data_IF_901905530514
#
_entry.id   IF_901905530514
#
_cell.length_a   1.000
_cell.length_b   1.000
_cell.length_c   1.000
_cell.angle_alpha   90.00
_cell.angle_beta   90.00
_cell.angle_gamma   90.00
#
_symmetry.space_group_name_H-M   'P 1'
#
loop_
_entity.id
_entity.type
_entity.pdbx_description
1 polymer ?
#
# COMPACT_ATOMS: atom_id res chain seq x y z
N UNK A 1 -1.07 6.41 -15.21
CA UNK A 1 -1.45 5.77 -15.95
C UNK A 1 -0.74 4.96 -16.67
N UNK A 2 -0.10 4.26 -15.46
CA UNK A 2 1.18 2.94 -16.60
C UNK A 2 1.30 1.60 -15.45
N UNK A 3 1.15 1.55 -14.06
CA UNK A 3 1.50 0.65 -13.59
C UNK A 3 0.69 -0.54 -13.03
N UNK A 4 -0.01 -0.97 -14.07
CA UNK A 4 -1.25 -1.63 -14.34
C UNK A 4 -0.71 -2.68 -14.78
N UNK A 5 0.01 -2.75 -16.21
CA UNK A 5 0.34 -3.81 -17.12
C UNK A 5 1.25 -5.00 -16.39
N UNK A 6 2.15 -4.72 -15.96
CA UNK A 6 2.95 -5.87 -15.28
C UNK A 6 2.69 -7.16 -14.80
N UNK A 7 1.47 -6.62 -13.91
CA UNK A 7 1.20 -7.92 -13.30
C UNK A 7 -0.07 -8.58 -14.13
N UNK A 8 -0.05 -8.70 -15.80
CA UNK A 8 -0.75 -9.24 -16.68
C UNK A 8 -0.30 -10.41 -17.29
N UNK A 9 1.08 -10.50 -17.83
CA UNK A 9 1.86 -10.99 -18.88
C UNK A 9 2.43 -12.38 -18.29
N UNK A 10 2.23 -12.92 -16.86
CA UNK A 10 3.06 -14.19 -16.94
C UNK A 10 1.75 -15.18 -16.75
N UNK A 11 0.52 -15.07 -17.12
CA UNK A 11 -0.12 -16.29 -17.20
C UNK A 11 -0.95 -16.31 -18.15
N UNK A 12 -0.40 -17.01 -19.24
CA UNK A 12 -1.33 -18.22 -20.39
C UNK A 12 -1.06 -18.39 -21.31
N UNK A 13 -0.37 -19.03 -21.73
CA UNK A 13 -0.03 -19.77 -22.74
C UNK A 13 -1.39 -21.20 -22.75
N UNK A 14 -2.26 -20.92 -23.22
CA UNK A 14 -3.47 -21.99 -23.82
C UNK A 14 -4.83 -21.01 -24.75
N UNK A 15 -4.88 -21.00 -25.84
CA UNK A 15 -5.90 -20.58 -26.99
C UNK A 15 -7.31 -21.55 -26.32
N UNK A 16 -7.91 -20.93 -25.83
CA UNK A 16 -9.35 -21.12 -26.19
C UNK A 16 -10.32 -19.76 -26.51
N UNK A 17 -10.68 -20.05 -27.65
CA UNK A 17 -12.09 -19.67 -28.77
C UNK A 17 -12.88 -18.44 -28.10
N UNK A 18 -12.47 -17.06 -27.76
CA UNK A 18 -13.36 -16.32 -27.05
C UNK A 18 -14.49 -16.28 -27.76
N UNK A 19 -15.74 -16.16 -27.33
CA UNK A 19 -17.07 -15.20 -27.50
C UNK A 19 -16.47 -14.44 -27.24
N UNK A 20 -17.56 -13.26 -28.10
CA UNK A 20 -17.54 -11.76 -28.07
C UNK A 20 -18.23 -11.70 -27.22
N UNK A 21 -17.86 -10.87 -25.72
CA UNK A 21 -18.64 -10.35 -24.85
C UNK A 21 -19.46 -9.15 -25.05
N UNK A 22 -20.58 -9.98 -24.46
CA UNK A 22 -21.71 -8.38 -25.07
C UNK A 22 -21.33 -7.32 -24.18
N UNK A 23 -21.79 -6.16 -25.53
CA UNK A 23 -21.42 -4.70 -25.10
C UNK A 23 -21.67 -4.63 -23.59
N UNK A 24 -20.82 -4.20 -22.82
CA UNK A 24 -20.79 -3.46 -21.61
C UNK A 24 -21.71 -2.53 -21.64
N UNK A 25 -22.69 -2.22 -20.48
CA UNK A 25 -23.36 -1.25 -20.16
C UNK A 25 -22.73 -0.20 -20.09
N UNK A 26 -22.57 1.23 -20.99
CA UNK A 26 -21.98 2.63 -20.35
C UNK A 26 -22.49 2.50 -19.07
N UNK A 27 -20.74 3.37 -18.38
CA UNK A 27 -20.94 3.58 -16.88
C UNK A 27 -22.08 4.59 -16.52
N UNK A 28 -22.76 5.52 -17.29
CA UNK A 28 -23.71 6.03 -16.45
C UNK A 28 -24.78 5.02 -16.71
N UNK A 29 -25.20 3.91 -16.77
CA UNK A 29 -26.30 3.30 -16.90
C UNK A 29 -26.10 2.39 -15.81
N UNK A 30 -24.70 2.09 -14.88
CA UNK A 30 -24.51 1.28 -14.34
C UNK A 30 -24.98 1.61 -13.05
N UNK A 31 -25.99 0.60 -12.45
CA UNK A 31 -26.76 0.75 -11.02
C UNK A 31 -25.31 1.44 -10.12
N UNK A 32 -25.61 2.34 -9.06
CA UNK A 32 -24.50 2.62 -8.15
C UNK A 32 -24.22 1.12 -7.56
N UNK A 33 -23.38 0.62 -7.93
CA UNK A 33 -22.32 -0.90 -7.61
C UNK A 33 -21.79 -0.30 -5.96
N UNK A 34 -21.63 -0.43 -4.66
CA UNK A 34 -20.97 0.04 -4.21
C UNK A 34 -19.11 -0.16 -3.77
N UNK A 35 -18.14 0.74 -3.79
CA UNK A 35 -16.94 0.58 -3.93
C UNK A 35 -15.99 -0.57 -4.31
N UNK A 36 -15.17 -0.62 -5.26
CA UNK A 36 -14.72 -2.05 -5.67
C UNK A 36 -13.43 -2.17 -4.31
N UNK A 37 -13.13 -3.13 -4.26
CA UNK A 37 -11.68 -3.45 -3.62
C UNK A 37 -10.74 -2.48 -3.37
N UNK A 38 -10.26 -2.04 -5.05
CA UNK A 38 -9.74 -1.10 -5.16
C UNK A 38 -9.83 -0.07 -4.42
N UNK A 39 -10.77 0.30 -4.74
CA UNK A 39 -11.15 1.98 -3.96
C UNK A 39 -11.60 2.09 -2.86
N UNK A 40 -11.55 0.78 -2.15
CA UNK A 40 -11.91 0.81 -0.96
C UNK A 40 -10.53 0.52 -0.19
N UNK A 41 -9.55 0.11 -0.88
CA UNK A 41 -7.85 0.30 -0.33
C UNK A 41 -7.61 1.31 -0.61
N UNK A 42 -7.94 2.12 -1.75
CA UNK A 42 -7.55 3.31 -1.76
C UNK A 42 -7.92 4.60 -0.69
N UNK A 43 -8.98 4.50 -0.80
CA UNK A 43 -9.96 5.05 0.77
C UNK A 43 -8.86 4.80 2.22
N UNK A 44 -8.44 3.93 2.49
CA UNK A 44 -7.96 3.21 3.75
C UNK A 44 -6.19 4.21 3.60
N UNK A 45 -5.34 4.02 2.18
CA UNK A 45 -4.16 4.58 2.36
C UNK A 45 -4.78 5.91 2.24
N UNK A 46 -5.48 7.07 1.89
CA UNK A 46 -5.64 8.08 1.70
C UNK A 46 -6.22 8.24 2.88
N UNK A 47 -6.55 7.52 4.08
CA UNK A 47 -6.71 7.79 5.39
C UNK A 47 -5.66 8.10 5.87
N UNK A 48 -5.04 6.86 5.87
CA UNK A 48 -3.21 7.14 6.45
C UNK A 48 -1.99 7.59 5.93
N UNK A 49 -2.65 8.19 5.03
CA UNK A 49 -1.90 9.45 4.57
C UNK A 49 -1.79 10.99 5.89
N UNK A 50 -2.64 10.95 6.22
CA UNK A 50 -3.38 11.96 6.45
C UNK A 50 -3.77 11.95 8.19
N UNK A 51 -4.25 10.94 8.63
CA UNK A 51 -4.43 10.52 10.22
C UNK A 51 -3.26 11.08 11.11
N UNK A 52 -3.35 12.10 11.79
CA UNK A 52 -2.67 12.15 13.05
C UNK A 52 -2.93 10.38 13.80
N UNK A 53 -1.01 10.85 13.98
CA UNK A 53 -0.57 9.16 14.49
C UNK A 53 -1.23 8.95 16.33
N UNK A 54 -0.92 10.71 16.62
CA UNK A 54 -1.39 10.86 17.86
C UNK A 54 -3.13 10.54 18.37
N UNK A 55 -3.85 10.28 17.08
CA UNK A 55 -5.28 9.93 17.36
C UNK A 55 -5.76 9.10 18.09
N UNK A 56 -6.83 9.06 19.47
CA UNK A 56 -7.23 8.06 20.28
C UNK A 56 -7.23 6.99 19.37
N UNK A 57 -6.91 5.46 19.98
CA UNK A 57 -7.11 4.63 18.65
C UNK A 57 -8.92 3.87 19.33
N UNK A 58 -9.75 4.82 19.16
CA UNK A 58 -11.12 4.52 19.42
C UNK A 58 -12.30 4.72 18.11
N UNK A 59 -12.93 3.97 17.09
CA UNK A 59 -13.52 3.75 16.35
C UNK A 59 -14.01 5.36 16.18
N UNK A 60 -14.52 6.13 17.38
CA UNK A 60 -15.18 7.21 17.24
C UNK A 60 -14.03 8.30 16.56
N UNK A 61 -12.86 8.65 17.46
CA UNK A 61 -11.84 9.01 17.28
C UNK A 61 -11.28 9.22 15.69
N UNK A 62 -11.65 8.02 15.22
CA UNK A 62 -11.03 7.61 14.30
C UNK A 62 -12.50 7.75 12.80
N UNK A 63 -13.64 7.87 13.04
CA UNK A 63 -14.41 8.30 12.26
C UNK A 63 -14.87 9.84 12.05
N UNK A 64 -14.48 10.62 13.34
CA UNK A 64 -14.30 12.30 13.22
C UNK A 64 -13.09 12.14 12.28
N UNK A 65 -11.98 12.04 12.19
CA UNK A 65 -10.91 12.11 11.42
C UNK A 65 -11.49 11.81 10.06
N UNK A 66 -11.87 10.76 9.58
CA UNK A 66 -12.10 10.44 8.63
C UNK A 66 -13.12 11.60 7.69
N UNK A 67 -14.23 11.86 8.61
CA UNK A 67 -15.75 12.67 8.21
C UNK A 67 -14.71 14.24 7.91
N UNK A 68 -13.54 14.29 8.76
CA UNK A 68 -12.80 15.96 8.69
C UNK A 68 -11.96 15.55 7.32
N UNK A 69 -11.81 15.00 6.86
CA UNK A 69 -11.26 14.27 5.50
C UNK A 69 -12.31 14.64 4.22
N UNK A 70 -13.40 14.33 4.60
CA UNK A 70 -14.41 14.30 3.54
C UNK A 70 -14.57 15.57 3.33
N UNK A 71 -14.88 16.00 4.56
CA UNK A 71 -15.42 17.86 4.66
C UNK A 71 -14.44 18.78 3.89
N UNK A 72 -12.86 18.24 4.06
CA UNK A 72 -11.43 19.02 2.97
C UNK A 72 -11.67 18.06 2.05
N UNK A 73 -12.68 17.07 1.45
CA UNK A 73 -12.93 16.78 -0.11
C UNK A 73 -11.39 15.76 -0.58
N UNK A 74 -11.11 15.31 0.99
CA UNK A 74 -9.79 14.44 0.33
C UNK A 74 -10.22 12.92 0.29
N UNK A 75 -11.84 13.25 0.74
CA UNK A 75 -12.33 11.32 0.07
C UNK A 75 -13.85 12.12 0.02
N UNK A 76 -14.29 11.14 -0.95
CA UNK A 76 -15.60 10.80 -1.29
C UNK A 76 -16.28 10.63 0.02
N UNK A 77 -17.78 10.74 -0.30
CA UNK A 77 -18.38 10.43 0.92
C UNK A 77 -18.75 8.74 0.92
N UNK A 78 -18.77 8.46 -0.33
CA UNK A 78 -18.63 6.79 -0.59
C UNK A 78 -17.46 6.17 0.29
N UNK A 79 -16.05 6.85 -0.32
CA UNK A 79 -15.02 6.06 0.38
C UNK A 79 -15.51 6.57 2.14
N UNK A 80 -15.44 7.38 2.29
CA UNK A 80 -15.85 7.79 4.22
C UNK A 80 -16.52 6.83 4.64
N UNK A 81 -17.62 6.56 3.76
CA UNK A 81 -18.58 5.35 4.71
C UNK A 81 -17.77 3.79 4.33
N UNK A 82 -17.07 3.74 3.46
CA UNK A 82 -16.48 2.51 3.19
C UNK A 82 -15.46 2.14 3.60
N UNK A 83 -14.39 3.60 4.09
CA UNK A 83 -13.48 3.31 5.57
C UNK A 83 -13.66 2.05 6.51
N UNK A 84 -12.80 0.80 7.11
CA UNK A 84 -13.44 0.26 7.95
C UNK A 84 -12.38 1.37 9.23
N UNK A 85 -13.23 1.76 10.34
CA UNK A 85 -12.09 2.39 11.28
C UNK A 85 -12.10 1.65 12.38
N UNK A 86 -12.82 0.44 12.51
CA UNK A 86 -12.19 -0.28 13.04
C UNK A 86 -10.98 -0.98 13.45
N UNK A 87 -10.18 -0.76 11.92
CA UNK A 87 -9.52 -2.05 11.77
C UNK A 87 -8.39 -0.48 11.76
N UNK A 88 -8.54 0.69 11.49
CA UNK A 88 -7.67 1.94 11.64
C UNK A 88 -7.27 1.96 13.06
N UNK A 89 -8.24 1.75 13.98
CA UNK A 89 -7.96 2.01 15.42
C UNK A 89 -7.83 0.44 16.21
N UNK A 90 -7.45 -0.46 15.53
CA UNK A 90 -6.92 -1.42 15.75
C UNK A 90 -4.96 -1.49 15.57
N UNK A 91 -4.78 -1.11 14.27
CA UNK A 91 -3.80 -0.33 13.84
C UNK A 91 -3.12 0.44 14.49
N UNK A 92 -3.70 1.62 14.85
CA UNK A 92 -3.24 2.32 16.29
C UNK A 92 -2.73 2.13 17.67
N UNK A 93 -3.60 0.97 17.75
CA UNK A 93 -2.42 0.17 18.97
C UNK A 93 -1.76 -0.75 18.94
N UNK A 94 -1.44 -0.98 17.55
CA UNK A 94 -0.83 -1.94 17.27
C UNK A 94 1.18 -1.76 17.45
N UNK A 95 2.12 -2.41 17.89
CA UNK A 95 3.40 -2.31 17.81
C UNK A 95 3.88 -1.38 16.92
N UNK A 96 3.54 -1.94 15.39
CA UNK A 96 4.22 -0.72 14.36
C UNK A 96 3.48 1.04 13.90
N UNK A 97 2.36 1.17 15.07
CA UNK A 97 2.43 2.06 15.26
C UNK A 97 3.01 2.94 15.99
N UNK A 98 3.06 1.81 17.36
CA UNK A 98 3.79 3.07 18.52
C UNK A 98 5.47 3.41 17.84
N UNK A 99 6.28 2.42 17.25
CA UNK A 99 7.50 2.61 16.48
C UNK A 99 7.31 3.99 15.92
N UNK A 100 6.32 3.90 14.57
CA UNK A 100 6.22 5.35 13.64
C UNK A 100 6.13 6.16 14.55
N UNK A 101 4.92 6.39 15.73
CA UNK A 101 4.91 7.41 16.70
C UNK A 101 5.76 8.15 17.51
N UNK A 102 7.08 6.80 17.59
CA UNK A 102 7.94 7.48 18.29
C UNK A 102 9.55 7.64 17.29
N UNK A 103 8.86 7.73 16.06
CA UNK A 103 10.39 7.64 15.18
C UNK A 103 10.80 9.28 15.02
N UNK A 104 12.40 9.04 14.41
CA UNK A 104 12.99 10.43 14.72
C UNK A 104 12.21 11.65 13.05
N UNK A 105 11.85 10.96 12.44
CA UNK A 105 10.96 10.92 11.11
C UNK A 105 10.07 10.15 10.70
N UNK A 106 8.81 10.38 9.85
CA UNK A 106 8.18 9.65 9.31
C UNK A 106 7.76 10.55 8.05
N UNK A 107 8.00 10.09 6.72
CA UNK A 107 7.28 10.09 5.60
C UNK A 107 6.43 9.30 5.06
N UNK A 108 5.01 9.66 5.05
CA UNK A 108 3.80 8.99 4.22
C UNK A 108 3.61 9.02 2.95
N UNK A 109 3.35 8.19 2.38
CA UNK A 109 3.07 8.61 0.80
C UNK A 109 3.93 8.87 -0.02
N UNK A 110 5.32 8.26 -0.06
CA UNK A 110 6.45 8.88 -0.43
C UNK A 110 7.17 8.31 -2.02
N UNK A 111 6.83 9.38 -2.37
CA UNK A 111 7.21 9.20 -4.14
C UNK A 111 8.45 9.14 -4.65
N UNK A 112 9.19 7.87 -4.70
CA UNK A 112 10.38 8.14 -5.33
C UNK A 112 10.52 7.83 -6.96
N UNK A 113 11.44 8.03 -7.48
CA UNK A 113 11.92 7.25 -9.19
C UNK A 113 13.04 7.67 -8.86
N UNK A 114 14.10 7.02 -9.18
CA UNK A 114 15.53 6.38 -9.31
C UNK A 114 16.02 5.25 -10.37
N UNK A 115 17.23 5.78 -11.53
CA UNK A 115 17.70 5.06 -12.41
C UNK A 115 18.31 4.01 -11.44
N UNK A 116 18.31 2.65 -11.76
CA UNK A 116 19.12 1.72 -10.93
C UNK A 116 19.59 0.38 -12.35
N UNK A 117 20.92 -0.40 -12.00
CA UNK A 117 21.39 -1.14 -12.69
C UNK A 117 20.37 -2.51 -12.76
N UNK A 118 20.18 -2.40 -14.21
CA UNK A 118 18.65 -2.94 -14.88
C UNK A 118 19.38 -4.95 -14.16
N UNK A 119 20.23 -5.37 -13.86
CA UNK A 119 20.94 -6.37 -13.72
C UNK A 119 20.74 -7.04 -12.35
N UNK A 120 20.62 -6.25 -11.40
CA UNK A 120 19.97 -6.71 -9.65
C UNK A 120 18.26 -6.70 -10.47
N UNK A 121 17.51 -6.67 -11.53
CA UNK A 121 16.23 -7.49 -11.26
C UNK A 121 16.13 -8.13 -12.65
N UNK A 122 16.89 -7.99 -13.99
CA UNK A 122 17.03 -8.73 -15.04
C UNK A 122 17.93 -9.24 -15.15
N UNK A 123 18.86 -10.64 -14.78
CA UNK A 123 20.08 -10.77 -14.74
C UNK A 123 20.61 -10.94 -15.95
N UNK A 124 20.05 -10.38 -17.07
CA UNK A 124 20.94 -10.91 -18.17
C UNK A 124 21.12 -8.84 -19.37
N UNK A 125 21.09 -7.90 -18.51
CA UNK A 125 20.41 -6.60 -18.61
C UNK A 125 21.88 -6.05 -17.99
N UNK A 126 23.15 -6.75 -18.20
CA UNK A 126 24.23 -5.94 -17.57
C UNK A 126 24.71 -4.86 -18.14
N UNK A 127 24.98 -3.61 -17.69
CA UNK A 127 25.70 -2.37 -18.55
C UNK A 127 24.43 -1.71 -18.23
N UNK A 128 22.86 -1.72 -18.20
CA UNK A 128 21.71 -0.92 -18.62
C UNK A 128 21.04 -0.65 -17.03
N UNK A 129 20.47 0.47 -17.69
CA UNK A 129 19.90 1.22 -16.11
C UNK A 129 18.12 1.20 -16.61
N UNK A 130 17.69 0.95 -15.24
CA UNK A 130 16.21 0.98 -15.51
C UNK A 130 15.27 1.68 -14.42
N UNK A 131 14.78 2.32 -15.15
CA UNK A 131 13.97 3.71 -14.10
C UNK A 131 12.66 2.73 -13.18
N UNK A 132 13.14 2.64 -11.91
CA UNK A 132 12.69 2.35 -11.07
C UNK A 132 11.80 3.28 -9.98
N UNK A 133 10.57 3.43 -10.22
CA UNK A 133 9.21 4.02 -9.92
C UNK A 133 8.68 3.30 -8.76
N UNK A 134 7.87 4.13 -7.63
CA UNK A 134 6.97 3.77 -6.87
C UNK A 134 6.45 5.08 -5.45
N UNK A 135 5.61 4.38 -4.59
CA UNK A 135 4.89 5.19 -3.21
C UNK A 135 5.43 3.98 -2.60
N UNK A 136 6.27 4.76 -1.34
CA UNK A 136 6.14 3.86 -0.42
C UNK A 136 5.18 4.32 0.95
N UNK A 137 3.98 3.75 1.26
CA UNK A 137 3.05 3.97 1.92
C UNK A 137 3.14 5.04 3.02
N UNK A 138 4.44 4.42 4.26
CA UNK A 138 5.16 4.77 5.25
C UNK A 138 6.36 4.41 5.10
N UNK A 139 7.54 5.84 5.54
CA UNK A 139 8.84 5.25 5.64
C UNK A 139 9.51 6.01 6.91
N UNK A 140 10.21 5.26 8.28
CA UNK A 140 10.26 5.69 9.34
C UNK A 140 11.71 5.78 9.50
N UNK A 141 12.35 6.97 10.35
CA UNK A 141 13.80 6.22 11.00
C UNK A 141 13.77 6.10 12.34
N UNK A 142 14.50 4.91 12.53
CA UNK A 142 14.27 4.84 13.85
C UNK A 142 16.28 4.51 14.67
N UNK A 143 16.51 4.61 15.43
CA UNK A 143 18.05 3.59 15.44
C UNK A 143 19.17 4.45 14.13
N UNK A 144 18.87 5.23 13.84
CA UNK A 144 19.67 5.78 12.68
C UNK A 144 19.48 5.43 11.26
N UNK A 145 18.65 4.20 11.35
CA UNK A 145 18.41 3.34 10.27
C UNK A 145 16.98 4.01 9.58
N UNK A 146 16.38 3.32 8.12
CA UNK A 146 15.29 3.15 8.24
C UNK A 146 14.19 1.77 7.98
N UNK A 147 13.16 1.90 8.36
CA UNK A 147 11.91 1.39 8.01
C UNK A 147 10.98 1.46 7.09
N UNK A 148 10.97 0.59 6.02
CA UNK A 148 9.63 0.79 5.13
C UNK A 148 8.85 -0.03 5.56
N UNK A 149 7.44 0.38 6.15
CA UNK A 149 6.19 0.07 6.17
C UNK A 149 5.01 -0.15 5.18
N UNK A 150 4.24 -0.94 4.37
CA UNK A 150 3.21 -0.67 3.51
C UNK A 150 1.95 -1.83 4.09
N UNK A 151 0.90 -0.85 3.63
CA UNK A 151 -0.32 -1.20 4.06
C UNK A 151 -1.31 -1.85 3.28
N UNK A 152 -1.71 -3.20 3.90
CA UNK A 152 -2.34 -4.19 2.75
C UNK A 152 -4.01 -4.18 3.22
N UNK A 153 -4.47 -4.30 2.47
CA UNK A 153 -6.19 -4.30 2.30
C UNK A 153 -6.36 -5.37 2.04
N UNK A 154 -5.87 -6.43 1.81
CA UNK A 154 -5.71 -7.68 1.43
C UNK A 154 -7.09 -8.97 2.44
N UNK A 155 -8.00 -9.26 1.80
CA UNK A 155 -8.79 -10.06 2.81
C UNK A 155 -8.18 -11.46 2.84
N UNK A 156 -7.11 -11.30 3.63
CA UNK A 156 -6.28 -12.05 4.61
C UNK A 156 -6.88 -13.07 6.15
N UNK A 157 -6.82 -13.91 6.51
CA UNK A 157 -6.99 -14.38 8.13
C UNK A 157 -5.61 -14.30 8.47
N UNK A 158 -5.13 -14.02 10.10
CA UNK A 158 -3.59 -14.10 10.29
C UNK A 158 -2.72 -15.19 10.12
N UNK A 159 -3.55 -16.71 9.58
CA UNK A 159 -2.71 -17.98 8.76
C UNK A 159 -1.84 -17.47 7.72
N UNK A 160 -3.07 -17.07 6.98
CA UNK A 160 -2.58 -16.73 5.41
C UNK A 160 -1.73 -15.28 5.21
N UNK A 161 -1.73 -14.73 6.01
CA UNK A 161 -0.71 -13.54 5.78
C UNK A 161 0.45 -13.60 5.35
N UNK A 162 1.40 -14.25 6.69
CA UNK A 162 2.61 -14.81 6.11
C UNK A 162 2.89 -15.50 4.92
N UNK A 163 2.45 -16.62 4.07
CA UNK A 163 2.06 -17.07 2.80
C UNK A 163 1.94 -15.65 1.90
N UNK A 164 1.07 -14.85 2.23
CA UNK A 164 0.75 -13.91 1.38
C UNK A 164 1.58 -12.85 0.99
N UNK A 165 2.29 -12.55 2.59
CA UNK A 165 3.26 -11.33 2.31
C UNK A 165 4.62 -11.85 1.69
N UNK A 166 5.09 -13.32 1.49
CA UNK A 166 5.72 -13.54 0.19
C UNK A 166 5.55 -12.76 -1.51
N UNK A 167 4.25 -12.74 -1.62
CA UNK A 167 3.96 -11.77 -2.73
C UNK A 167 4.58 -10.33 -3.04
N UNK A 168 4.77 -10.19 -1.72
CA UNK A 168 5.00 -8.68 -2.00
C UNK A 168 6.73 -8.57 -1.82
N UNK A 169 7.27 -9.27 -1.56
CA UNK A 169 8.90 -9.60 -1.06
C UNK A 169 9.56 -8.85 -1.86
N UNK A 170 9.73 -8.84 -3.57
CA UNK A 170 9.68 -7.95 -4.09
C UNK A 170 9.92 -6.61 -4.53
N UNK A 171 8.59 -6.20 -4.30
CA UNK A 171 8.40 -5.23 -4.52
C UNK A 171 8.86 -4.07 -3.50
N UNK A 172 8.97 -4.90 -2.03
CA UNK A 172 9.74 -4.19 -0.62
C UNK A 172 11.11 -3.76 -0.80
N UNK A 173 12.10 -5.40 -1.33
CA UNK A 173 13.05 -5.61 -1.97
C UNK A 173 13.78 -3.92 -2.55
N UNK A 174 12.92 -4.18 -3.92
CA UNK A 174 13.26 -2.73 -4.56
C UNK A 174 12.86 -1.36 -4.07
N UNK A 175 11.74 -1.40 -3.51
CA UNK A 175 11.87 0.16 -2.49
C UNK A 175 12.48 0.12 -1.42
N UNK A 176 13.43 -0.82 -0.60
CA UNK A 176 14.43 -0.43 0.14
C UNK A 176 15.43 0.09 -0.84
N UNK A 177 16.01 -0.79 -1.35
CA UNK A 177 16.93 -0.37 -2.22
C UNK A 177 16.99 1.33 -3.01
N UNK A 178 15.91 1.24 -3.68
CA UNK A 178 15.96 2.74 -4.34
C UNK A 178 15.83 3.40 -2.65
N UNK A 179 15.07 3.27 -1.66
CA UNK A 179 14.87 4.64 -0.46
C UNK A 179 16.45 4.47 0.08
N UNK A 180 16.86 3.36 0.46
CA UNK A 180 18.44 3.37 1.03
C UNK A 180 19.76 4.09 0.25
N UNK A 181 19.06 4.69 -1.33
CA UNK A 181 20.11 5.37 -2.40
C UNK A 181 19.38 6.70 -2.04
N UNK A 182 18.45 6.92 -2.23
CA UNK A 182 17.72 8.12 -1.96
C UNK A 182 17.87 8.98 -0.64
N UNK A 183 17.73 8.62 0.33
CA UNK A 183 17.85 8.73 1.72
C UNK A 183 19.53 8.68 2.70
N UNK A 184 20.00 8.22 2.13
CA UNK A 184 21.20 8.08 2.38
C UNK A 184 21.72 7.50 3.71
N UNK A 185 20.37 6.11 3.49
CA UNK A 185 20.27 5.28 5.14
C UNK A 185 20.33 4.61 4.47
N UNK A 186 20.51 3.50 5.08
CA UNK A 186 20.09 1.86 5.29
C UNK A 186 18.70 1.51 5.48
N UNK A 187 17.96 0.98 4.55
CA UNK A 187 16.78 0.23 4.84
C UNK A 187 17.00 -1.07 6.03
N UNK A 188 16.70 -1.12 7.24
CA UNK A 188 16.76 -2.42 7.87
C UNK A 188 15.96 -3.05 8.26
N UNK A 189 14.67 -2.81 7.97
CA UNK A 189 13.33 -3.25 7.86
C UNK A 189 12.76 -2.93 7.08
N UNK A 190 11.61 -4.19 6.67
CA UNK A 190 10.42 -4.11 5.74
C UNK A 190 9.49 -4.64 6.47
N UNK A 191 8.23 -4.38 6.58
CA UNK A 191 7.22 -4.43 7.61
C UNK A 191 6.12 -4.51 6.66
N UNK A 192 5.05 -5.38 6.44
CA UNK A 192 3.62 -5.32 5.39
C UNK A 192 2.71 -5.42 7.13
N UNK A 193 1.85 -4.69 7.12
CA UNK A 193 0.35 -4.56 8.14
C UNK A 193 -0.91 -4.58 7.17
N UNK A 194 -1.27 -5.73 7.32
CA UNK A 194 -2.77 -6.37 6.90
C UNK A 194 -4.08 -6.03 7.72
N UNK A 195 -4.79 -5.08 7.26
CA UNK A 195 -5.88 -4.59 7.84
C UNK A 195 -6.77 -5.01 8.24
N UNK A 196 -6.86 -6.47 7.48
CA UNK A 196 -7.93 -7.39 7.66
C UNK A 196 -8.18 -8.24 8.99
N UNK A 197 -6.75 -8.65 9.22
CA UNK A 197 -6.59 -9.27 10.64
C UNK A 197 -5.64 -8.75 11.48
N UNK A 198 -5.33 -7.35 11.32
CA UNK A 198 -4.11 -6.86 11.92
C UNK A 198 -2.90 -7.28 12.31
N UNK A 199 -2.75 -8.15 11.47
CA UNK A 199 -1.47 -9.14 11.44
C UNK A 199 -0.02 -7.85 10.45
N UNK A 200 0.83 -8.28 11.34
CA UNK A 200 2.59 -7.61 11.06
C UNK A 200 3.52 -8.10 10.99
N UNK A 201 3.61 -8.74 9.30
CA UNK A 201 4.95 -9.30 9.02
C UNK A 201 6.49 -8.63 8.46
N UNK A 202 7.10 -9.13 9.22
CA UNK A 202 8.70 -8.88 8.59
C UNK A 202 8.79 -9.51 7.83
N UNK A 203 9.19 -8.44 6.35
CA UNK A 203 9.96 -9.92 5.58
C UNK A 203 11.79 -9.30 5.35
#
# INVERSE_FOLDING_TARGET
LKGRELDQEIAEGTETVRRPAAPEKPLFLQEKRGLSAAERGTAIHLVMQYLPLDTAPTAEAVTAQVQALAQRRLLTAAQAEAVDVKAIAAFLRAPLAARIRGAARVWREYRFALLMPAERYAGDAAGEEMLLQGVADCVFEEDGALTVADFKTDRVTAQEATARAEAYRGQLQAYSDALSRIMEKPVTRRVLYFFACGAEISL
#
